data_IF_604832797766
#
_entry.id   IF_604832797766
#
_cell.length_a   1.000
_cell.length_b   1.000
_cell.length_c   1.000
_cell.angle_alpha   90.00
_cell.angle_beta   90.00
_cell.angle_gamma   90.00
#
_symmetry.space_group_name_H-M   'P 1'
#
loop_
_entity.id
_entity.type
_entity.pdbx_description
1 polymer ?
#
# COMPACT_ATOMS: atom_id res chain seq x y z
N UNK A 1 5.12 67.46 -23.28
CA UNK A 1 4.44 66.44 -23.55
C UNK A 1 5.11 65.07 -23.72
N UNK A 2 5.91 64.71 -22.56
CA UNK A 2 6.74 63.44 -21.87
C UNK A 2 5.53 62.05 -22.41
N UNK A 3 5.48 61.49 -23.31
CA UNK A 3 4.54 60.31 -23.36
C UNK A 3 5.15 58.80 -21.70
N UNK A 4 4.51 58.85 -20.89
CA UNK A 4 4.71 57.38 -19.95
C UNK A 4 4.54 56.34 -20.41
N UNK A 5 5.52 55.88 -20.82
CA UNK A 5 6.15 54.29 -21.50
C UNK A 5 5.55 53.30 -20.16
N UNK A 6 4.18 52.49 -20.59
CA UNK A 6 3.90 51.25 -19.56
C UNK A 6 4.47 50.48 -19.89
N UNK A 7 5.16 50.36 -18.16
CA UNK A 7 5.66 48.98 -18.32
C UNK A 7 5.19 47.66 -18.09
N UNK A 8 4.55 46.61 -19.33
CA UNK A 8 4.18 45.35 -19.03
C UNK A 8 4.67 44.70 -18.34
N UNK A 9 4.40 44.45 -16.63
CA UNK A 9 5.09 43.35 -15.76
C UNK A 9 4.70 42.02 -16.13
N UNK A 10 5.11 41.23 -17.06
CA UNK A 10 5.61 39.73 -17.45
C UNK A 10 6.37 39.20 -17.24
N UNK A 11 6.74 38.96 -15.80
CA UNK A 11 7.67 38.49 -15.56
C UNK A 11 7.32 37.05 -15.04
N UNK A 12 6.54 36.57 -16.30
CA UNK A 12 6.72 34.67 -16.04
C UNK A 12 8.00 34.20 -16.44
N UNK A 13 9.12 34.23 -15.69
CA UNK A 13 10.57 33.77 -15.62
C UNK A 13 10.30 32.23 -15.64
N UNK A 14 10.22 30.99 -16.39
CA UNK A 14 10.33 29.99 -15.73
C UNK A 14 12.08 29.84 -15.80
N UNK A 15 12.47 29.39 -14.16
CA UNK A 15 13.36 28.90 -13.88
C UNK A 15 13.95 27.53 -14.42
N UNK A 16 15.50 27.64 -16.00
CA UNK A 16 15.67 27.06 -16.27
C UNK A 16 15.88 25.79 -15.77
N UNK A 17 16.69 25.71 -14.19
CA UNK A 17 17.04 24.55 -13.35
C UNK A 17 16.15 24.18 -12.90
N UNK A 18 14.77 23.73 -12.88
CA UNK A 18 13.80 23.24 -12.43
C UNK A 18 13.18 22.42 -13.67
N UNK A 19 13.34 22.51 -15.02
CA UNK A 19 13.23 21.33 -15.76
C UNK A 19 13.42 20.12 -15.70
N UNK A 20 14.55 19.97 -15.36
CA UNK A 20 15.76 18.75 -15.20
C UNK A 20 14.83 18.10 -13.59
N UNK A 21 13.92 18.76 -12.87
CA UNK A 21 13.21 18.32 -11.94
C UNK A 21 12.08 17.94 -11.82
N UNK A 22 11.60 18.84 -12.90
CA UNK A 22 9.76 17.74 -13.96
C UNK A 22 10.08 16.87 -14.23
N UNK A 23 9.02 15.75 -13.70
CA UNK A 23 8.86 14.52 -14.26
C UNK A 23 8.57 14.29 -15.61
N UNK A 24 9.01 12.94 -16.26
CA UNK A 24 8.77 12.49 -17.29
C UNK A 24 7.96 12.74 -17.96
N UNK A 25 7.49 12.29 -19.10
CA UNK A 25 6.53 12.39 -20.06
C UNK A 25 5.44 11.60 -18.83
N UNK A 26 4.20 12.30 -18.90
CA UNK A 26 2.85 11.15 -18.53
C UNK A 26 3.25 10.19 -18.80
N UNK A 27 2.88 9.02 -17.47
CA UNK A 27 3.14 7.75 -17.68
C UNK A 27 2.08 7.30 -18.84
N UNK A 28 2.19 6.18 -19.37
CA UNK A 28 1.37 6.08 -20.42
C UNK A 28 -0.04 5.56 -20.51
N UNK A 29 -0.56 4.96 -18.81
CA UNK A 29 -1.65 4.53 -18.38
C UNK A 29 -2.59 5.86 -17.78
N UNK A 30 -2.08 6.91 -17.65
CA UNK A 30 -2.48 7.51 -16.33
C UNK A 30 -2.81 9.37 -17.01
N UNK A 31 -3.97 9.56 -16.81
CA UNK A 31 -4.38 11.23 -17.15
C UNK A 31 -3.41 12.38 -16.24
N UNK A 32 -2.92 13.51 -16.52
CA UNK A 32 -2.04 14.73 -15.96
C UNK A 32 -2.04 14.53 -14.86
N UNK A 33 -3.63 15.23 -14.52
CA UNK A 33 -4.22 15.32 -13.46
C UNK A 33 -4.32 13.92 -11.94
N UNK A 34 -4.96 12.77 -12.58
CA UNK A 34 -4.70 11.35 -12.15
C UNK A 34 -3.15 10.85 -11.54
N UNK A 35 -2.17 11.25 -12.21
CA UNK A 35 -0.99 11.12 -12.21
C UNK A 35 -0.87 11.93 -10.85
N UNK A 36 -0.67 13.38 -10.76
CA UNK A 36 -0.45 14.67 -9.46
C UNK A 36 -1.47 14.08 -8.57
N UNK A 37 -2.73 13.53 -8.42
CA UNK A 37 -3.09 13.03 -7.63
C UNK A 37 -2.67 11.80 -6.58
N UNK A 38 -2.49 11.13 -7.59
CA UNK A 38 -1.52 9.73 -6.82
C UNK A 38 -0.27 9.91 -6.72
N UNK A 39 0.88 10.92 -6.80
CA UNK A 39 1.55 11.48 -6.53
C UNK A 39 2.01 12.51 -5.26
N UNK A 40 0.58 12.63 -4.50
CA UNK A 40 0.83 13.91 -3.28
C UNK A 40 1.23 13.14 -2.14
N UNK A 41 1.17 12.40 -1.96
CA UNK A 41 1.40 11.64 -0.39
C UNK A 41 3.16 10.78 -0.61
N UNK A 42 3.52 11.20 0.31
CA UNK A 42 5.31 10.79 0.73
C UNK A 42 5.00 9.54 1.08
N UNK A 43 5.42 8.29 0.79
CA UNK A 43 5.51 7.05 1.73
C UNK A 43 6.59 6.29 2.61
N UNK A 44 7.83 7.18 2.57
CA UNK A 44 8.59 7.12 3.54
C UNK A 44 7.76 6.82 5.28
N UNK A 45 8.65 6.58 5.83
CA UNK A 45 8.21 6.06 7.57
C UNK A 45 8.37 7.77 8.07
N UNK A 46 9.08 8.28 7.70
CA UNK A 46 9.26 10.01 8.65
C UNK A 46 7.45 10.43 8.11
N UNK A 47 7.12 10.24 7.02
CA UNK A 47 5.80 10.84 6.58
C UNK A 47 4.58 9.97 7.14
N UNK A 48 4.69 8.62 6.97
CA UNK A 48 3.91 7.64 7.88
C UNK A 48 3.93 6.54 8.86
N UNK A 49 2.64 6.88 9.58
CA UNK A 49 2.98 5.80 11.04
C UNK A 49 3.73 4.64 10.43
N UNK A 50 4.52 3.30 11.46
CA UNK A 50 4.77 2.12 10.71
C UNK A 50 3.54 1.34 10.77
N UNK A 51 2.65 1.70 11.53
CA UNK A 51 1.58 0.37 11.01
C UNK A 51 1.34 0.30 9.53
N UNK A 52 1.30 1.07 8.88
CA UNK A 52 0.72 1.84 7.23
C UNK A 52 2.03 1.38 6.56
N UNK A 53 3.40 1.81 6.69
CA UNK A 53 4.27 2.13 5.74
C UNK A 53 4.51 0.45 5.45
N UNK A 54 4.75 -0.62 6.13
CA UNK A 54 4.47 -2.31 5.57
C UNK A 54 3.50 -2.26 4.44
N UNK A 55 1.91 -1.67 4.61
CA UNK A 55 0.71 -2.13 4.06
C UNK A 55 1.48 -1.18 2.19
N UNK A 56 1.67 0.17 2.60
CA UNK A 56 1.85 0.59 1.52
C UNK A 56 3.47 0.38 0.50
N UNK A 57 4.29 -0.36 1.13
CA UNK A 57 5.06 -1.35 0.27
C UNK A 57 5.11 -2.56 -0.30
N UNK A 58 3.97 -3.27 0.43
CA UNK A 58 4.10 -4.73 0.33
C UNK A 58 3.98 -4.38 -1.32
N UNK A 59 4.38 -5.47 -1.95
CA UNK A 59 4.47 -5.95 -3.38
C UNK A 59 2.98 -6.32 -3.60
N UNK A 60 2.49 -6.49 -4.54
CA UNK A 60 1.03 -7.07 -4.89
C UNK A 60 1.25 -8.91 -4.84
N UNK A 61 2.34 -9.03 -5.30
CA UNK A 61 2.79 -10.75 -5.32
C UNK A 61 3.89 -10.89 -4.75
N UNK A 62 3.66 -11.68 -3.69
CA UNK A 62 4.85 -12.36 -2.83
C UNK A 62 4.81 -14.04 -3.00
N UNK A 63 6.33 -14.00 -3.46
CA UNK A 63 6.49 -15.80 -3.36
C UNK A 63 7.49 -15.73 -2.26
N UNK A 64 7.37 -16.81 -1.89
CA UNK A 64 8.09 -17.62 -0.78
C UNK A 64 9.49 -18.65 -1.55
N UNK A 65 10.45 -18.20 -0.91
CA UNK A 65 11.46 -18.80 -0.97
C UNK A 65 11.54 -20.10 -0.78
N UNK A 66 12.39 -20.95 -1.93
CA UNK A 66 12.34 -22.22 -1.55
C UNK A 66 11.55 -23.54 -1.96
N UNK A 67 10.22 -22.89 -2.82
CA UNK A 67 8.67 -23.52 -2.88
C UNK A 67 8.44 -22.99 -4.19
N UNK A 68 9.17 -24.23 -5.07
CA UNK A 68 8.58 -24.29 -6.49
C UNK A 68 7.15 -23.54 -6.50
N UNK A 69 7.02 -23.15 -7.84
CA UNK A 69 5.89 -22.22 -8.11
C UNK A 69 5.07 -22.94 -9.02
N UNK A 70 4.40 -23.72 -8.38
CA UNK A 70 3.29 -24.51 -9.08
C UNK A 70 2.46 -23.95 -10.00
N UNK A 71 1.88 -24.17 -11.35
CA UNK A 71 0.98 -23.61 -11.68
C UNK A 71 -0.40 -23.72 -11.38
N UNK A 72 -1.31 -23.26 -11.78
CA UNK A 72 -2.38 -23.04 -11.26
C UNK A 72 -3.41 -24.36 -11.73
N UNK A 73 -3.83 -25.35 -10.80
CA UNK A 73 -4.72 -26.21 -11.76
C UNK A 73 -6.32 -25.51 -11.87
N UNK A 74 -7.21 -25.67 -12.75
CA UNK A 74 -8.38 -25.35 -13.08
C UNK A 74 -9.57 -26.14 -12.68
N UNK A 75 -10.11 -26.33 -11.91
CA UNK A 75 -11.14 -27.23 -11.97
C UNK A 75 -12.63 -27.33 -12.78
N UNK A 76 -12.84 -28.19 -13.89
CA UNK A 76 -13.59 -27.76 -14.80
C UNK A 76 -15.18 -27.68 -14.07
N UNK A 77 -15.67 -26.48 -14.19
CA UNK A 77 -16.91 -26.05 -13.56
C UNK A 77 -17.97 -26.39 -14.79
N UNK A 78 -18.57 -26.97 -14.54
CA UNK A 78 -19.83 -27.07 -15.26
C UNK A 78 -20.58 -25.55 -15.65
N UNK A 79 -20.94 -24.92 -16.21
CA UNK A 79 -21.49 -23.86 -16.25
C UNK A 79 -23.02 -23.90 -16.03
N UNK A 80 -23.65 -24.83 -15.99
CA UNK A 80 -24.91 -25.02 -15.64
C UNK A 80 -25.20 -25.61 -14.39
N UNK A 81 -24.17 -25.92 -13.23
CA UNK A 81 -24.00 -26.17 -11.90
C UNK A 81 -24.01 -24.67 -11.27
N UNK A 82 -25.26 -24.65 -10.45
CA UNK A 82 -25.39 -23.66 -9.30
C UNK A 82 -24.31 -23.44 -8.53
N UNK A 83 -23.75 -22.26 -8.63
CA UNK A 83 -22.49 -22.42 -7.72
C UNK A 83 -23.09 -21.90 -6.21
N UNK A 84 -22.95 -22.79 -5.18
CA UNK A 84 -22.46 -22.58 -3.67
C UNK A 84 -21.69 -21.89 -3.46
N UNK A 85 -21.96 -20.73 -3.09
CA UNK A 85 -20.80 -19.48 -2.73
C UNK A 85 -20.27 -19.80 -1.63
N UNK A 86 -19.83 -21.22 -0.96
CA UNK A 86 -19.30 -21.87 0.40
C UNK A 86 -17.66 -21.51 0.05
N UNK A 87 -17.17 -20.48 -0.50
CA UNK A 87 -15.72 -20.72 -0.21
C UNK A 87 -15.23 -21.31 1.50
N UNK A 88 -14.67 -22.42 1.60
CA UNK A 88 -14.45 -22.59 2.93
C UNK A 88 -12.83 -21.52 3.69
N UNK A 89 -14.02 -21.06 4.34
CA UNK A 89 -13.26 -19.71 5.17
C UNK A 89 -12.55 -20.92 6.15
N UNK A 90 -11.32 -21.04 6.28
CA UNK A 90 -10.26 -22.15 7.49
C UNK A 90 -10.56 -20.60 8.17
N UNK A 91 -11.26 -21.17 9.52
CA UNK A 91 -11.36 -20.09 10.59
C UNK A 91 -10.77 -21.27 11.50
N UNK A 92 -9.37 -21.02 11.73
CA UNK A 92 -8.40 -21.92 12.89
C UNK A 92 -9.25 -20.92 13.68
N UNK A 93 -10.11 -21.54 14.56
CA UNK A 93 -10.27 -21.52 15.85
C UNK A 93 -9.14 -21.86 16.89
N UNK A 94 -9.24 -20.61 17.53
CA UNK A 94 -7.37 -20.68 18.76
C UNK A 94 -8.22 -20.83 19.75
N UNK A 95 -7.47 -21.99 19.99
CA UNK A 95 -7.62 -23.25 21.04
C UNK A 95 -7.45 -22.44 22.38
N UNK A 96 -8.14 -22.61 23.07
CA UNK A 96 -8.17 -21.69 24.72
C UNK A 96 -6.87 -22.32 25.64
N UNK A 97 -5.79 -21.67 25.32
CA UNK A 97 -4.96 -21.71 26.54
C UNK A 97 -5.56 -22.08 28.25
N UNK A 98 -5.35 -23.45 28.24
CA UNK A 98 -5.55 -23.86 29.86
C UNK A 98 -4.38 -23.01 30.76
N UNK A 99 -5.08 -22.20 31.97
CA UNK A 99 -4.31 -21.92 32.63
C UNK A 99 -3.96 -22.91 33.69
N UNK A 100 -2.76 -23.27 34.36
CA UNK A 100 -2.68 -24.15 35.23
C UNK A 100 -2.16 -22.80 36.72
N UNK A 101 -3.62 -23.43 37.67
CA UNK A 101 -3.70 -22.62 39.13
C UNK A 101 -2.21 -23.12 39.93
N UNK A 102 -1.26 -22.21 39.47
CA UNK A 102 -0.44 -22.84 40.88
C UNK A 102 -1.09 -22.43 42.26
N UNK A 103 -1.14 -23.46 43.10
CA UNK A 103 -1.48 -23.43 44.63
C UNK A 103 -0.47 -22.83 45.02
N UNK A 104 -0.38 -22.05 45.52
CA UNK A 104 0.57 -21.31 46.86
C UNK A 104 0.24 -21.87 48.06
N UNK A 105 1.23 -22.84 48.34
CA UNK A 105 1.78 -23.71 49.55
C UNK A 105 2.09 -22.40 50.93
N UNK A 106 0.93 -23.28 51.65
CA UNK A 106 1.27 -22.78 52.90
C UNK A 106 2.32 -22.78 53.60
N UNK A 107 3.16 -21.84 54.29
CA UNK A 107 4.08 -21.87 54.66
C UNK A 107 3.70 -21.78 56.17
N UNK A 108 4.23 -22.90 56.78
CA UNK A 108 3.73 -22.93 58.22
C UNK A 108 5.19 -22.31 59.15
N UNK A 109 5.16 -21.01 59.29
CA UNK A 109 6.56 -20.69 60.75
C UNK A 109 6.47 -20.77 62.22
N UNK A 110 7.43 -21.37 62.71
CA UNK A 110 7.94 -22.50 63.46
C UNK A 110 7.67 -21.62 65.12
#
# INVERSE_FOLDING_TARGET
MGGLKRKSSSSAKTLAKSKKKKGPHLPNSILKEVFEHSMRMPIGPEFNPSTIVGELNRPEVVKKTGVIIKPVKFEEVNPNDEVDDEHPRNHQKQKPKKKTSRRQGKVESK
#
